data_IF_506902888650
#
_entry.id   IF_506902888650
#
_cell.length_a   1.000
_cell.length_b   1.000
_cell.length_c   1.000
_cell.angle_alpha   90.00
_cell.angle_beta   90.00
_cell.angle_gamma   90.00
#
_symmetry.space_group_name_H-M   'P 1'
#
loop_
_entity.id
_entity.type
_entity.pdbx_description
1 polymer ?
#
# COMPACT_ATOMS: atom_id res chain seq x y z
N UNK A 1 10.04 12.59 -5.83
CA UNK A 1 9.83 10.88 -5.19
C UNK A 1 8.93 10.90 -4.47
N UNK A 2 8.37 9.95 -4.84
CA UNK A 2 7.24 9.40 -4.09
C UNK A 2 7.35 9.04 -2.37
N UNK A 3 6.85 9.52 -1.27
CA UNK A 3 6.99 8.81 -0.12
C UNK A 3 6.15 8.30 -0.16
N UNK A 4 6.11 6.79 0.21
CA UNK A 4 5.33 5.66 0.81
C UNK A 4 4.70 6.27 2.27
N UNK A 5 3.67 6.10 3.11
CA UNK A 5 2.85 6.40 3.67
C UNK A 5 3.33 4.64 4.96
N UNK A 6 3.54 5.23 6.65
CA UNK A 6 3.42 3.90 6.93
C UNK A 6 1.75 3.11 7.07
N UNK A 7 1.49 1.94 7.18
CA UNK A 7 0.39 1.50 7.21
C UNK A 7 -0.17 2.16 8.17
N UNK A 8 -0.09 2.59 9.66
CA UNK A 8 -0.72 3.57 10.45
C UNK A 8 -1.24 4.44 9.54
N UNK A 9 -0.67 5.82 8.69
CA UNK A 9 -0.48 7.02 7.95
C UNK A 9 -1.70 6.67 6.57
N UNK A 10 -1.51 5.34 6.42
CA UNK A 10 -1.95 4.91 5.19
C UNK A 10 -3.94 5.07 5.95
N UNK A 11 -4.00 3.82 6.52
CA UNK A 11 -5.32 3.22 7.31
C UNK A 11 -5.90 4.83 7.60
N UNK A 12 -5.36 5.97 8.71
CA UNK A 12 -5.70 6.74 8.52
C UNK A 12 -6.24 7.82 7.40
N UNK A 13 -5.76 7.91 6.56
CA UNK A 13 -5.75 8.98 4.88
C UNK A 13 -7.20 8.04 4.46
N UNK A 14 -7.34 6.23 5.04
CA UNK A 14 -8.27 5.88 4.37
C UNK A 14 -9.26 6.00 4.55
N UNK A 15 -9.78 6.19 6.26
CA UNK A 15 -11.03 6.18 6.52
C UNK A 15 -11.00 7.56 6.49
N UNK A 16 -10.46 8.73 6.28
CA UNK A 16 -10.95 10.34 6.10
C UNK A 16 -11.38 10.29 4.21
N UNK A 17 -10.45 9.49 3.39
CA UNK A 17 -10.68 9.34 2.52
C UNK A 17 -11.34 8.80 1.17
N UNK A 18 -11.25 7.68 1.87
CA UNK A 18 -11.49 6.25 1.11
C UNK A 18 -12.24 5.88 1.20
N UNK A 19 -12.96 5.48 2.00
CA UNK A 19 -14.48 4.92 3.09
C UNK A 19 -15.54 6.25 2.85
N UNK A 20 -16.38 5.90 2.53
CA UNK A 20 -17.16 4.28 2.63
C UNK A 20 -17.09 3.93 0.69
N UNK A 21 -16.29 4.91 -0.24
CA UNK A 21 -16.83 4.27 -1.69
C UNK A 21 -15.76 3.23 -2.26
N UNK A 22 -14.54 3.27 -1.13
CA UNK A 22 -13.56 2.32 -2.10
C UNK A 22 -12.76 1.60 -0.90
N UNK A 23 -12.77 0.36 -1.39
CA UNK A 23 -11.90 -0.77 0.05
C UNK A 23 -10.79 -0.31 -0.02
N UNK A 24 -10.01 -0.66 0.96
CA UNK A 24 -8.74 -0.28 1.49
C UNK A 24 -7.34 -0.56 0.18
N UNK A 25 -7.64 -1.95 -0.97
CA UNK A 25 -7.21 -1.91 -1.74
C UNK A 25 -6.75 -1.65 -2.72
N UNK A 26 -8.07 -1.20 -3.36
CA UNK A 26 -8.27 -0.21 -4.35
C UNK A 26 -8.08 1.52 -3.99
N UNK A 27 -8.03 1.60 -2.54
CA UNK A 27 -7.24 3.18 -2.72
C UNK A 27 -5.97 3.27 -2.48
N UNK A 28 -5.18 2.24 -1.70
CA UNK A 28 -3.80 2.42 -1.91
C UNK A 28 -3.37 1.95 -3.41
N UNK A 29 -4.04 1.08 -4.25
CA UNK A 29 -3.08 0.66 -5.51
C UNK A 29 -3.63 2.17 -6.62
N UNK A 30 -4.96 2.99 -6.02
CA UNK A 30 -5.31 4.18 -7.06
C UNK A 30 -4.41 5.01 -6.14
N UNK A 31 -3.49 5.56 -5.46
CA UNK A 31 -3.37 6.42 -5.20
C UNK A 31 -1.79 6.37 -5.51
N UNK A 32 -1.22 4.94 -4.57
CA UNK A 32 0.26 4.68 -4.40
C UNK A 32 0.95 4.15 -5.81
N UNK A 33 0.35 3.12 -6.05
CA UNK A 33 0.89 1.61 -7.23
C UNK A 33 0.47 2.16 -8.52
N UNK A 34 1.72 2.08 -8.68
CA UNK A 34 1.41 3.28 -10.98
C UNK A 34 1.44 1.36 -11.30
N UNK A 35 1.37 0.54 -11.00
CA UNK A 35 0.93 -0.86 -11.80
C UNK A 35 -0.10 -1.69 -11.53
N UNK A 36 -0.54 -2.44 -12.07
CA UNK A 36 -1.62 -3.24 -11.90
C UNK A 36 -1.42 -4.58 -10.92
N UNK A 37 -2.08 -4.56 -9.93
CA UNK A 37 -2.05 -5.28 -8.32
C UNK A 37 -3.08 -5.71 -8.44
N UNK A 38 -3.97 -6.75 -9.66
CA UNK A 38 -5.40 -6.97 -9.83
C UNK A 38 -5.24 -8.07 -7.78
N UNK A 39 -4.48 -9.08 -7.50
CA UNK A 39 -4.79 -9.73 -5.88
C UNK A 39 -5.39 -8.25 -4.79
N UNK A 40 -4.29 -7.40 -5.01
CA UNK A 40 -4.87 -6.48 -4.03
C UNK A 40 -6.30 -5.34 -3.90
N UNK A 41 -6.26 -4.98 -5.79
CA UNK A 41 -7.28 -4.38 -5.78
C UNK A 41 -8.64 -5.10 -5.89
N UNK A 42 -8.89 -6.33 -5.95
CA UNK A 42 -9.84 -6.93 -5.60
C UNK A 42 -10.09 -7.90 -4.44
N UNK A 43 -9.51 -7.66 -3.53
CA UNK A 43 -9.41 -8.21 -2.17
C UNK A 43 -10.32 -7.51 -1.52
N UNK A 44 -11.24 -8.25 -0.89
CA UNK A 44 -12.54 -7.94 -0.11
C UNK A 44 -12.69 -7.49 1.45
N UNK A 45 -11.65 -8.30 1.81
CA UNK A 45 -11.20 -8.63 3.71
C UNK A 45 -10.27 -7.37 3.60
N UNK A 46 -10.46 -6.46 4.48
CA UNK A 46 -9.73 -4.97 5.03
C UNK A 46 -8.57 -6.10 5.70
N UNK A 47 -8.61 -7.01 6.33
CA UNK A 47 -7.25 -7.62 7.29
C UNK A 47 -6.27 -8.45 6.09
N UNK A 48 -6.73 -8.73 5.02
CA UNK A 48 -5.75 -9.25 4.21
C UNK A 48 -5.24 -8.56 3.08
N UNK A 49 -5.70 -7.17 3.19
CA UNK A 49 -5.33 -5.78 2.62
C UNK A 49 -3.96 -5.35 3.38
N UNK A 50 -4.48 -5.02 4.72
CA UNK A 50 -3.80 -4.99 5.57
C UNK A 50 -2.09 -5.85 5.73
N UNK A 51 -2.59 -6.81 5.56
CA UNK A 51 -1.03 -7.57 5.26
C UNK A 51 -0.77 -7.72 3.92
N UNK A 52 -1.26 -7.61 2.95
CA UNK A 52 -0.25 -7.85 1.71
C UNK A 52 0.14 -5.88 1.81
N UNK A 53 -0.69 -5.01 2.01
CA UNK A 53 0.11 -3.55 2.01
C UNK A 53 1.55 -3.34 2.88
N UNK A 54 0.93 -4.25 4.33
CA UNK A 54 2.27 -3.99 5.51
C UNK A 54 3.53 -4.90 4.86
N UNK A 55 3.12 -5.61 3.71
CA UNK A 55 4.41 -6.55 3.43
C UNK A 55 5.38 -5.30 2.30
N UNK A 56 4.29 -5.42 1.19
CA UNK A 56 4.75 -4.05 0.35
C UNK A 56 5.70 -3.35 0.72
N UNK A 57 4.68 -2.73 2.23
CA UNK A 57 5.73 -1.63 1.93
C UNK A 57 6.87 -1.59 3.00
N UNK A 58 7.40 -2.68 3.77
CA UNK A 58 8.54 -3.08 4.13
C UNK A 58 9.25 -3.77 3.27
N UNK A 59 9.02 -4.21 2.40
CA UNK A 59 9.60 -4.74 1.42
C UNK A 59 10.76 -3.23 0.27
N UNK A 60 10.15 -2.27 0.41
CA UNK A 60 10.38 -1.74 -0.44
C UNK A 60 11.49 -0.91 0.99
N UNK A 61 10.90 -0.69 1.75
CA UNK A 61 11.86 0.05 2.51
C UNK A 61 13.51 -0.99 3.24
N UNK A 62 12.91 -2.08 3.01
CA UNK A 62 14.69 -3.02 2.90
C UNK A 62 14.93 -2.65 1.49
N UNK A 63 14.57 -2.29 0.25
CA UNK A 63 15.44 -2.10 -0.69
C UNK A 63 15.55 -0.79 -0.45
N UNK A 64 15.48 0.05 0.18
CA UNK A 64 15.75 1.62 -0.15
C UNK A 64 17.38 1.74 0.97
N UNK A 65 17.11 0.37 1.89
CA UNK A 65 18.45 0.16 2.94
C UNK A 65 19.59 -0.19 2.08
N UNK A 66 18.98 -0.72 1.15
CA UNK A 66 20.64 -1.83 0.17
C UNK A 66 21.62 -1.05 -0.44
N UNK A 67 22.94 -1.18 -0.33
CA UNK A 67 23.27 -0.32 -1.13
C UNK A 67 23.22 -0.31 -2.89
N UNK A 68 23.47 1.03 -3.33
CA UNK A 68 22.77 0.94 -4.61
C UNK A 68 23.48 0.11 -5.77
N UNK A 69 24.57 -0.67 -5.50
CA UNK A 69 25.26 -1.50 -6.46
C UNK A 69 24.21 -2.60 -6.46
N UNK A 70 23.59 -3.12 -5.02
CA UNK A 70 23.18 -4.27 -4.58
C UNK A 70 21.45 -3.97 -5.42
N UNK A 71 21.19 -3.13 -5.94
CA UNK A 71 19.61 -2.47 -6.24
C UNK A 71 19.31 -2.77 -7.78
#
# INVERSE_FOLDING_TARGET
MDVLPSIAILLNEYEKEGKPHLRLGQYFVGRYVKYSWPELFYETEQDKSIESISMYLKQLHYLNELPQKLR
#
